data_IF_759829226365
#
_entry.id   IF_759829226365
#
_cell.length_a   1.000
_cell.length_b   1.000
_cell.length_c   1.000
_cell.angle_alpha   90.00
_cell.angle_beta   90.00
_cell.angle_gamma   90.00
#
_symmetry.space_group_name_H-M   'P 1'
#
loop_
_entity.id
_entity.type
_entity.pdbx_description
1 polymer ?
#
# COMPACT_ATOMS: atom_id res chain seq x y z
N UNK A 1 7.35 3.30 15.19
CA UNK A 1 6.47 3.17 14.64
C UNK A 1 5.24 2.47 15.41
N UNK A 2 3.97 2.89 15.52
CA UNK A 2 2.72 1.87 16.03
C UNK A 2 2.48 0.59 15.09
N UNK A 3 1.86 -0.48 15.11
CA UNK A 3 2.02 -1.29 14.79
C UNK A 3 0.38 -1.92 14.42
N UNK A 4 -0.26 -1.17 14.95
CA UNK A 4 -1.89 -1.16 14.90
C UNK A 4 -2.70 -0.15 14.47
N UNK A 5 -1.67 0.66 14.08
CA UNK A 5 -2.07 1.79 12.79
C UNK A 5 -2.90 1.08 11.27
N UNK A 6 -4.36 1.17 11.35
CA UNK A 6 -4.76 1.02 10.04
C UNK A 6 -3.92 2.23 8.72
N UNK A 7 -4.26 1.75 7.76
CA UNK A 7 -3.96 2.66 6.25
C UNK A 7 -5.07 2.77 5.75
N UNK A 8 -5.64 3.28 4.99
CA UNK A 8 -6.47 3.02 3.88
C UNK A 8 -5.83 3.54 2.59
N UNK A 9 -5.25 2.71 1.27
CA UNK A 9 -5.40 2.95 -0.03
C UNK A 9 -6.27 4.17 -0.74
N UNK A 10 -6.09 5.39 -1.18
CA UNK A 10 -6.93 6.57 -1.72
C UNK A 10 -7.04 6.15 -3.38
N UNK A 11 -6.70 5.06 -3.75
CA UNK A 11 -6.86 4.99 -5.38
C UNK A 11 -7.59 3.57 -5.22
N UNK A 12 -7.70 2.72 -4.27
CA UNK A 12 -8.44 1.53 -4.05
C UNK A 12 -9.29 1.15 -3.15
N UNK A 13 -9.35 2.12 -2.53
CA UNK A 13 -10.49 2.16 -0.93
C UNK A 13 -9.97 1.04 0.09
N UNK A 14 -8.95 0.19 0.21
CA UNK A 14 -8.45 -0.65 0.68
C UNK A 14 -7.90 -0.66 1.75
N UNK A 15 -8.55 -1.11 2.96
CA UNK A 15 -7.55 -1.08 4.44
C UNK A 15 -6.53 -1.83 4.62
N UNK A 16 -5.52 -1.78 5.18
CA UNK A 16 -3.97 -2.17 5.49
C UNK A 16 -3.36 -2.37 6.66
N UNK A 17 -3.38 -3.05 7.56
CA UNK A 17 -3.14 -2.81 8.92
C UNK A 17 -1.27 -2.86 8.75
N UNK A 18 -0.75 -1.71 9.21
CA UNK A 18 0.16 -1.23 9.22
C UNK A 18 1.72 -2.09 9.73
N UNK A 19 1.31 -2.94 10.63
CA UNK A 19 1.77 -4.45 10.47
C UNK A 19 2.30 -5.52 9.37
N UNK A 20 1.09 -5.78 9.10
CA UNK A 20 1.62 -6.04 7.33
C UNK A 20 2.59 -5.86 6.19
N UNK A 21 2.20 -4.10 6.54
CA UNK A 21 2.86 -3.13 5.51
C UNK A 21 4.15 -3.53 5.65
N UNK A 22 4.62 -3.53 7.04
CA UNK A 22 5.71 -3.63 7.32
C UNK A 22 6.57 -5.23 7.43
N UNK A 23 6.04 -6.67 7.32
CA UNK A 23 6.52 -7.65 7.41
C UNK A 23 6.66 -8.20 6.11
N UNK A 24 5.23 -7.72 5.01
CA UNK A 24 4.95 -8.24 4.14
C UNK A 24 4.99 -7.75 2.75
N UNK A 25 4.64 -5.90 3.22
CA UNK A 25 4.96 -5.39 1.83
C UNK A 25 3.28 -4.79 1.14
N UNK A 26 3.91 -4.46 0.03
CA UNK A 26 2.23 -4.57 -0.66
C UNK A 26 2.44 -4.98 -2.30
N UNK A 27 2.12 -5.87 -2.71
CA UNK A 27 1.74 -6.24 -4.12
C UNK A 27 1.40 -5.04 -5.03
N UNK A 28 2.28 -5.08 -6.29
CA UNK A 28 1.70 -3.51 -6.85
C UNK A 28 2.10 -4.13 -7.95
N UNK A 29 0.37 -4.29 -9.09
CA UNK A 29 0.42 -4.71 -10.26
C UNK A 29 0.82 -3.47 -11.31
N UNK A 30 2.01 -3.36 -11.86
CA UNK A 30 2.73 -3.12 -12.83
C UNK A 30 1.69 -3.38 -14.16
N UNK A 31 1.65 -2.27 -14.87
CA UNK A 31 1.59 -2.58 -16.50
C UNK A 31 2.68 -3.09 -16.97
N UNK A 32 2.40 -3.58 -18.34
CA UNK A 32 3.19 -4.51 -18.83
C UNK A 32 4.17 -3.12 -19.79
N UNK A 33 5.56 -3.20 -19.65
CA UNK A 33 5.88 -2.68 -20.41
C UNK A 33 7.55 -2.01 -19.97
N UNK A 34 8.43 -1.44 -20.86
CA UNK A 34 9.67 -1.20 -19.69
C UNK A 34 9.45 0.05 -19.00
N UNK A 35 9.82 0.36 -18.04
CA UNK A 35 10.29 1.49 -17.13
C UNK A 35 8.97 1.51 -16.48
N UNK A 36 8.01 0.80 -16.13
CA UNK A 36 7.04 0.88 -15.54
C UNK A 36 6.50 1.25 -14.01
N UNK A 37 6.14 2.49 -12.96
CA UNK A 37 5.79 2.72 -12.08
C UNK A 37 4.20 2.64 -11.81
N UNK A 38 3.85 2.84 -10.45
CA UNK A 38 2.95 2.86 -9.53
C UNK A 38 2.79 3.71 -8.63
N UNK A 39 1.88 4.88 -8.53
CA UNK A 39 1.63 5.27 -7.56
C UNK A 39 1.47 5.11 -6.31
N UNK A 40 1.20 4.84 -4.98
CA UNK A 40 0.13 4.21 -3.93
C UNK A 40 0.53 5.18 -2.78
N UNK A 41 -0.65 5.95 -2.63
CA UNK A 41 -1.02 6.86 -1.34
C UNK A 41 -1.95 6.15 0.09
N UNK A 42 -1.28 5.85 0.76
CA UNK A 42 -1.74 5.47 2.51
C UNK A 42 -2.31 6.72 3.19
N UNK A 43 -3.11 6.90 3.34
CA UNK A 43 -3.61 7.55 4.80
C UNK A 43 -3.50 7.12 6.14
N UNK A 44 -3.69 7.67 6.88
CA UNK A 44 -4.26 6.76 8.01
C UNK A 44 -5.70 7.12 8.38
N UNK A 45 -5.86 5.80 8.77
CA UNK A 45 -7.76 6.01 8.92
C UNK A 45 -7.79 5.40 11.03
#
# INVERSE_FOLDING_TARGET
MDLRQHRLDAERGTGHSGAVLLSHGLRLDLPRGDHASALVRLSRS
#
